data_IF_297961727247
#
_entry.id   IF_297961727247
#
_cell.length_a   1.000
_cell.length_b   1.000
_cell.length_c   1.000
_cell.angle_alpha   90.00
_cell.angle_beta   90.00
_cell.angle_gamma   90.00
#
_symmetry.space_group_name_H-M   'P 1'
#
loop_
_entity.id
_entity.type
_entity.pdbx_description
1 polymer ?
#
# COMPACT_ATOMS: atom_id res chain seq x y z
N UNK A 1 9.23 32.14 -3.26
CA UNK A 1 8.12 31.43 -3.07
C UNK A 1 7.80 30.66 -4.36
N UNK A 2 7.98 29.11 -3.51
CA UNK A 2 7.73 28.04 -4.64
C UNK A 2 6.13 27.80 -5.13
N UNK A 3 5.48 27.81 -6.27
CA UNK A 3 4.26 27.67 -6.69
C UNK A 3 3.65 26.43 -5.97
N UNK A 4 2.65 26.34 -5.47
CA UNK A 4 2.38 25.24 -4.87
C UNK A 4 1.63 24.50 -5.51
N UNK A 5 1.01 23.31 -6.33
CA UNK A 5 0.69 22.55 -7.25
C UNK A 5 -0.24 21.36 -6.52
N UNK A 6 -1.49 20.88 -6.96
CA UNK A 6 -2.11 19.92 -6.77
C UNK A 6 -2.31 18.71 -7.64
N UNK A 7 -2.24 17.78 -7.23
CA UNK A 7 -2.34 16.31 -7.72
C UNK A 7 -4.08 15.41 -7.51
N UNK A 8 -4.14 15.14 -8.16
CA UNK A 8 -5.02 13.89 -7.92
C UNK A 8 -5.44 12.34 -8.34
N UNK A 9 -5.13 11.73 -7.36
CA UNK A 9 -5.17 10.35 -7.79
C UNK A 9 -6.62 9.98 -7.28
N UNK A 10 -7.01 8.83 -8.12
CA UNK A 10 -8.18 7.55 -7.98
C UNK A 10 -7.42 6.83 -7.32
N UNK A 11 -8.26 6.37 -6.67
CA UNK A 11 -7.79 4.80 -5.49
C UNK A 11 -8.99 3.97 -5.44
N UNK A 12 -9.54 3.12 -6.97
CA UNK A 12 -10.63 2.31 -7.02
C UNK A 12 -9.86 0.97 -7.39
N UNK A 13 -10.42 0.34 -6.38
CA UNK A 13 -10.44 -1.44 -7.33
C UNK A 13 -11.01 -2.18 -6.12
N UNK A 14 -11.48 -3.73 -7.04
CA UNK A 14 -11.95 -4.70 -6.26
C UNK A 14 -11.59 -4.68 -4.63
N UNK A 15 -10.44 -4.73 -4.52
CA UNK A 15 -10.08 -4.70 -2.85
C UNK A 15 -8.61 -3.20 -2.67
N UNK A 16 -8.93 -2.91 -1.23
CA UNK A 16 -8.12 -1.62 -1.13
C UNK A 16 -7.80 -2.50 0.33
N UNK A 17 -6.54 -1.96 0.93
CA UNK A 17 -6.29 -2.32 2.43
C UNK A 17 -5.12 -0.97 2.83
N UNK A 18 -5.81 -0.44 3.91
CA UNK A 18 -5.28 0.66 4.64
C UNK A 18 -4.25 0.89 5.65
N UNK A 19 -4.05 0.06 6.04
CA UNK A 19 -3.29 -0.51 7.60
C UNK A 19 -2.54 0.50 8.24
N UNK A 20 -2.89 0.38 9.49
CA UNK A 20 -1.60 1.75 10.10
C UNK A 20 -0.90 0.62 11.31
N UNK A 21 -1.72 -0.32 12.42
CA UNK A 21 -1.45 -0.91 13.91
C UNK A 21 -1.37 -2.40 13.80
N UNK A 22 -1.75 -2.70 12.41
CA UNK A 22 -1.80 -4.59 12.12
C UNK A 22 -0.56 -5.33 12.66
N UNK A 23 -0.54 -6.31 13.80
CA UNK A 23 0.09 -6.59 14.13
C UNK A 23 0.28 -8.03 14.04
N UNK A 24 0.98 -9.03 13.65
CA UNK A 24 1.08 -10.88 13.43
C UNK A 24 0.15 -11.30 12.48
N UNK A 25 -0.87 -12.05 13.15
CA UNK A 25 -1.91 -12.67 12.68
C UNK A 25 -3.37 -12.01 11.99
N UNK A 26 -3.37 -11.12 13.16
CA UNK A 26 -4.21 -10.20 12.21
C UNK A 26 -4.20 -8.59 11.91
N UNK A 27 -4.26 -8.76 10.40
CA UNK A 27 -4.03 -7.47 9.67
C UNK A 27 -5.10 -6.12 9.07
N UNK A 28 -5.82 -5.33 9.99
CA UNK A 28 -6.52 -4.56 9.94
C UNK A 28 -6.36 -3.99 8.91
N UNK A 29 -7.22 -2.99 8.37
CA UNK A 29 -7.70 -1.48 7.78
C UNK A 29 -7.83 -0.40 8.31
N UNK A 30 -7.37 0.74 7.58
CA UNK A 30 -8.40 1.61 7.94
C UNK A 30 -9.61 2.23 7.09
N UNK A 31 -10.88 2.60 6.95
CA UNK A 31 -11.53 3.11 6.46
C UNK A 31 -11.49 4.16 5.76
N UNK A 32 -10.48 4.52 5.09
CA UNK A 32 -9.81 5.23 4.01
C UNK A 32 -8.01 5.49 4.06
N UNK A 33 -7.56 5.40 3.00
CA UNK A 33 -6.48 5.70 2.30
C UNK A 33 -5.27 6.57 3.33
N UNK A 34 -4.32 5.39 4.17
CA UNK A 34 -3.50 6.41 5.05
C UNK A 34 -2.47 6.99 3.84
N UNK A 35 -1.63 8.69 4.71
CA UNK A 35 -0.59 8.56 4.07
C UNK A 35 0.28 8.69 3.66
N UNK A 36 0.89 7.37 4.65
CA UNK A 36 2.02 6.41 4.63
C UNK A 36 1.69 5.35 3.50
N UNK A 37 0.70 4.93 3.32
CA UNK A 37 -0.30 4.23 2.13
C UNK A 37 0.51 4.55 1.20
N UNK A 38 -0.63 6.00 0.98
CA UNK A 38 -0.57 6.74 -0.46
C UNK A 38 1.31 6.83 -0.50
N UNK A 39 2.28 7.52 0.15
CA UNK A 39 3.44 8.13 -0.21
C UNK A 39 4.21 6.26 -0.07
N UNK A 40 4.07 5.33 0.25
CA UNK A 40 4.41 4.20 -0.94
C UNK A 40 3.95 3.73 -1.75
N UNK A 41 2.87 3.84 -2.24
CA UNK A 41 2.49 3.90 -3.61
C UNK A 41 3.40 5.16 -4.36
N UNK A 42 3.69 5.89 -4.55
CA UNK A 42 3.97 6.81 -5.13
C UNK A 42 5.74 6.35 -5.61
N UNK A 43 6.23 6.19 -3.86
CA UNK A 43 7.87 5.54 -4.06
C UNK A 43 7.54 4.34 -4.91
N UNK A 44 6.54 3.25 -5.06
CA UNK A 44 6.76 2.43 -6.26
C UNK A 44 6.57 2.54 -7.49
N UNK A 45 5.90 3.31 -7.90
CA UNK A 45 5.40 4.07 -9.14
C UNK A 45 6.76 5.03 -9.66
N UNK A 46 7.37 5.43 -8.68
CA UNK A 46 8.83 5.99 -8.94
C UNK A 46 9.97 5.48 -9.19
N UNK A 47 9.62 4.07 -8.73
CA UNK A 47 10.95 2.97 -8.79
C UNK A 47 11.60 2.83 -7.39
N UNK A 48 11.63 4.14 -6.82
CA UNK A 48 12.60 3.92 -5.39
C UNK A 48 12.67 2.90 -4.61
N UNK A 49 13.90 2.20 -4.36
CA UNK A 49 13.93 1.30 -3.40
C UNK A 49 14.25 1.54 -1.81
N UNK A 50 13.77 0.79 -1.14
CA UNK A 50 13.42 0.87 0.19
C UNK A 50 14.81 2.10 0.53
N UNK A 51 15.57 1.73 0.70
CA UNK A 51 16.74 2.87 0.88
C UNK A 51 16.35 4.14 0.25
N UNK A 52 16.29 4.53 -0.75
CA UNK A 52 15.98 5.79 -1.40
C UNK A 52 14.73 6.71 -1.18
N UNK A 53 13.83 5.60 -0.99
CA UNK A 53 12.78 6.18 -0.20
C UNK A 53 12.48 6.45 0.95
N UNK A 54 13.47 5.39 2.06
CA UNK A 54 14.09 6.70 3.36
C UNK A 54 14.71 7.61 2.99
N UNK A 55 15.45 8.32 2.45
CA UNK A 55 15.95 9.79 1.74
C UNK A 55 15.30 10.43 1.54
N UNK A 56 14.19 10.09 0.36
CA UNK A 56 13.07 10.83 0.29
C UNK A 56 12.06 11.64 0.88
N UNK A 57 11.83 10.62 2.26
CA UNK A 57 10.48 10.52 2.81
C UNK A 57 10.21 11.96 3.24
N UNK A 58 11.64 12.44 3.97
CA UNK A 58 11.20 14.11 4.86
C UNK A 58 10.79 14.82 3.63
N UNK A 59 11.11 15.05 2.28
CA UNK A 59 10.95 15.79 1.25
C UNK A 59 9.30 15.06 0.51
N UNK A 60 8.69 13.67 1.18
CA UNK A 60 7.45 13.36 0.47
C UNK A 60 6.68 13.82 1.64
N UNK A 61 7.03 13.60 2.68
CA UNK A 61 6.09 14.07 3.98
C UNK A 61 5.42 14.91 3.94
N UNK A 62 6.25 15.94 3.59
CA UNK A 62 6.05 17.45 3.37
C UNK A 62 4.27 18.37 2.75
N UNK A 63 4.18 16.77 1.88
CA UNK A 63 2.81 17.29 0.88
C UNK A 63 1.94 16.86 1.28
N UNK A 64 0.85 18.01 1.38
CA UNK A 64 -0.34 18.04 2.04
C UNK A 64 -1.45 17.03 1.40
N UNK A 65 -2.06 16.45 2.42
CA UNK A 65 -3.11 15.01 1.51
C UNK A 65 -4.42 15.38 2.23
N UNK A 66 -5.41 15.32 1.75
CA UNK A 66 -6.46 15.29 1.67
C UNK A 66 -7.16 14.14 1.31
N UNK A 67 -8.50 13.42 1.54
CA UNK A 67 -8.88 12.54 0.88
C UNK A 67 -10.54 12.84 1.17
N UNK A 68 -11.28 12.45 -0.02
CA UNK A 68 -12.96 12.54 0.21
C UNK A 68 -13.29 11.07 -0.30
N UNK A 69 -13.56 10.43 0.27
CA UNK A 69 -14.77 8.95 0.20
C UNK A 69 -15.84 9.08 -0.74
N UNK A 70 -15.77 8.93 -1.92
CA UNK A 70 -16.90 8.58 -2.92
C UNK A 70 -17.30 7.07 -2.57
N UNK A 71 -16.70 6.30 -2.42
CA UNK A 71 -17.74 5.14 -2.20
C UNK A 71 -16.78 4.63 -0.95
N UNK A 72 -16.94 4.14 0.64
CA UNK A 72 -16.16 3.69 1.74
C UNK A 72 -16.28 2.20 1.22
N UNK A 73 -16.67 1.91 0.54
CA UNK A 73 -16.58 0.60 -0.15
C UNK A 73 -17.31 -0.34 1.78
N UNK A 74 -17.41 -2.12 1.79
CA UNK A 74 -17.68 -3.01 2.74
C UNK A 74 -16.62 -3.41 3.05
N UNK A 75 -16.18 -3.87 4.45
CA UNK A 75 -15.41 -4.84 5.19
C UNK A 75 -15.39 -5.72 4.63
N UNK A 76 -14.86 -6.52 4.40
CA UNK A 76 -14.55 -7.98 4.13
C UNK A 76 -13.06 -8.79 4.55
N UNK A 77 -13.31 -9.83 5.57
CA UNK A 77 -12.06 -10.43 6.09
C UNK A 77 -11.39 -11.55 4.64
N UNK A 78 -10.55 -11.81 4.76
CA UNK A 78 -9.57 -13.18 4.07
C UNK A 78 -9.38 -13.80 5.27
N UNK A 79 -9.59 -15.11 5.00
CA UNK A 79 -8.28 -16.17 6.30
C UNK A 79 -7.37 -16.28 5.09
N UNK A 80 -6.16 -16.02 5.24
CA UNK A 80 -5.15 -16.53 4.85
C UNK A 80 -4.35 -17.52 5.46
N UNK A 81 -3.77 -18.69 4.43
CA UNK A 81 -2.47 -19.75 4.83
C UNK A 81 -1.24 -19.58 4.41
N UNK A 82 -0.26 -19.52 5.25
CA UNK A 82 0.81 -19.14 4.72
C UNK A 82 1.82 -20.38 4.53
N UNK A 83 2.04 -20.98 3.66
CA UNK A 83 3.22 -22.24 4.24
C UNK A 83 2.74 -23.66 4.00
N UNK A 84 1.44 -23.61 3.90
CA UNK A 84 0.95 -25.15 3.63
C UNK A 84 1.56 -26.02 2.93
N UNK A 85 2.50 -26.97 3.53
CA UNK A 85 3.10 -28.23 2.94
C UNK A 85 4.16 -27.83 2.01
N UNK A 86 4.51 -26.68 2.11
CA UNK A 86 5.89 -26.04 1.58
C UNK A 86 6.70 -25.47 2.69
N UNK A 87 6.10 -24.90 3.86
CA UNK A 87 6.90 -24.02 5.22
C UNK A 87 7.22 -22.19 4.74
N UNK A 88 7.45 -22.15 6.18
CA UNK A 88 7.52 -20.80 6.10
C UNK A 88 9.05 -20.16 6.16
N UNK A 89 9.66 -19.44 5.19
CA UNK A 89 11.12 -19.69 5.25
C UNK A 89 11.28 -18.63 6.26
N UNK A 90 12.37 -19.27 7.77
CA UNK A 90 12.80 -18.64 8.61
C UNK A 90 13.78 -16.81 8.22
N UNK A 91 13.46 -16.24 9.72
CA UNK A 91 13.37 -15.23 9.10
C UNK A 91 14.96 -14.38 8.44
N UNK A 92 16.23 -15.67 8.85
CA UNK A 92 17.22 -15.25 8.74
C UNK A 92 17.44 -16.27 7.23
N UNK A 93 16.62 -16.46 6.21
CA UNK A 93 16.61 -16.64 5.05
C UNK A 93 16.97 -18.50 5.37
N UNK A 94 17.64 -19.26 6.13
CA UNK A 94 18.39 -20.37 5.98
C UNK A 94 17.73 -21.62 5.94
N UNK A 95 16.07 -21.66 6.52
CA UNK A 95 15.91 -22.93 6.67
C UNK A 95 13.91 -22.47 6.80
N UNK A 96 13.30 -23.63 6.52
CA UNK A 96 11.80 -23.62 6.80
C UNK A 96 11.74 -23.85 8.35
N UNK A 97 10.17 -22.92 8.69
CA UNK A 97 10.39 -22.88 9.91
C UNK A 97 9.16 -24.15 10.66
N UNK A 98 9.60 -24.69 11.65
CA UNK A 98 9.02 -25.61 12.44
C UNK A 98 8.25 -25.59 13.86
N UNK A 99 7.12 -26.04 13.83
CA UNK A 99 6.81 -26.41 14.97
C UNK A 99 7.88 -27.00 16.42
N UNK A 100 8.00 -26.20 17.49
CA UNK A 100 8.95 -26.77 18.29
C UNK A 100 8.46 -28.14 18.99
N UNK A 101 7.48 -28.37 19.34
CA UNK A 101 7.03 -29.41 19.58
C UNK A 101 6.93 -30.69 18.80
N UNK A 102 6.63 -30.74 17.58
CA UNK A 102 6.67 -31.72 16.77
C UNK A 102 7.19 -31.68 15.84
N UNK A 103 8.22 -30.87 15.26
CA UNK A 103 8.58 -30.91 14.53
C UNK A 103 8.33 -30.44 12.91
N UNK A 104 6.78 -30.60 12.68
CA UNK A 104 6.26 -30.36 11.63
C UNK A 104 6.57 -29.16 11.24
N UNK A 105 6.37 -29.17 9.93
CA UNK A 105 6.54 -27.47 9.22
C UNK A 105 5.27 -26.92 9.89
N UNK A 106 5.15 -25.33 10.17
CA UNK A 106 4.67 -24.19 10.30
C UNK A 106 3.64 -23.88 9.05
N UNK A 107 2.56 -24.30 9.56
CA UNK A 107 1.45 -23.41 9.03
C UNK A 107 0.90 -22.10 9.56
N UNK A 108 1.26 -21.03 9.23
CA UNK A 108 0.63 -19.80 9.84
C UNK A 108 -0.74 -19.05 9.38
N UNK A 109 -1.65 -19.15 9.90
CA UNK A 109 -2.95 -18.52 9.46
C UNK A 109 -3.00 -17.11 9.76
N UNK A 110 -3.55 -16.04 9.22
CA UNK A 110 -3.51 -14.71 9.40
C UNK A 110 -4.74 -14.21 8.77
N UNK A 111 -5.95 -13.58 9.68
CA UNK A 111 -6.61 -12.96 9.22
C UNK A 111 -6.68 -11.78 8.07
N UNK A 112 -6.76 -11.18 7.34
CA UNK A 112 -6.71 -9.49 6.80
C UNK A 112 -7.79 -9.22 6.20
N UNK A 113 -8.21 -8.15 6.81
CA UNK A 113 -9.57 -7.33 6.58
C UNK A 113 -8.98 -6.03 4.99
N UNK A 114 -9.95 -6.21 4.67
CA UNK A 114 -9.75 -5.55 3.38
C UNK A 114 -11.19 -4.61 3.08
N UNK A 115 -10.89 -3.29 2.38
CA UNK A 115 -12.05 -2.94 1.77
C UNK A 115 -12.73 -3.45 0.53
N UNK A 116 -13.71 -4.17 0.27
CA UNK A 116 -14.18 -4.20 -0.88
C UNK A 116 -14.91 -3.24 -1.64
N UNK A 117 -15.03 -3.05 -3.07
CA UNK A 117 -15.42 -2.01 -3.69
C UNK A 117 -15.19 -0.14 -3.10
N UNK A 118 -14.18 0.07 -2.24
CA UNK A 118 -14.32 1.51 -2.27
C UNK A 118 -13.53 2.18 -3.27
N UNK A 119 -13.74 3.69 -2.95
CA UNK A 119 -13.11 4.25 -4.08
C UNK A 119 -12.85 5.58 -3.36
N UNK A 120 -11.33 6.23 -3.42
CA UNK A 120 -11.10 7.69 -2.90
C UNK A 120 -10.61 8.44 -4.23
N UNK A 121 -11.17 9.49 -3.85
CA UNK A 121 -10.10 10.52 -4.64
C UNK A 121 -8.77 11.56 -3.70
N UNK A 122 -7.92 11.35 -4.05
CA UNK A 122 -6.98 11.63 -2.95
C UNK A 122 -6.18 12.48 -3.53
N UNK A 123 -6.18 13.97 -2.65
CA UNK A 123 -5.28 15.16 -3.30
C UNK A 123 -4.11 15.58 -2.58
N UNK A 124 -3.09 15.28 -3.25
CA UNK A 124 -1.45 15.65 -2.86
C UNK A 124 -1.11 17.23 -3.68
N UNK A 125 -1.11 17.94 -2.62
CA UNK A 125 -0.25 19.50 -2.83
C UNK A 125 0.98 19.61 -2.27
N UNK A 126 2.04 20.52 -3.00
CA UNK A 126 3.21 20.84 -2.47
C UNK A 126 4.11 21.25 -3.85
N UNK A 127 5.00 21.15 -3.53
CA UNK A 127 6.34 22.00 -4.44
C UNK A 127 5.70 21.43 -5.95
N UNK A 128 5.50 23.06 -6.70
CA UNK A 128 5.22 22.20 -8.35
C UNK A 128 6.23 21.32 -8.71
N UNK A 129 7.22 21.29 -8.75
CA UNK A 129 8.03 20.33 -9.46
C UNK A 129 8.33 19.03 -8.71
N UNK A 130 8.00 18.71 -7.50
CA UNK A 130 7.97 17.49 -7.36
C UNK A 130 6.71 16.58 -7.32
N UNK A 131 5.44 17.88 -7.51
CA UNK A 131 4.17 16.99 -8.13
C UNK A 131 4.32 16.96 -9.65
N UNK A 132 4.99 17.25 -10.20
CA UNK A 132 5.04 17.17 -11.50
C UNK A 132 5.79 15.74 -11.65
N UNK A 133 6.98 15.46 -11.22
CA UNK A 133 7.69 14.83 -11.07
C UNK A 133 7.31 13.29 -10.85
N UNK A 134 5.95 13.17 -9.95
CA UNK A 134 5.40 12.08 -9.38
C UNK A 134 3.79 11.98 -10.03
N UNK A 135 3.40 13.33 -10.90
CA UNK A 135 2.37 13.00 -11.60
C UNK A 135 3.06 11.77 -13.18
N UNK A 136 4.25 12.41 -13.69
CA UNK A 136 4.55 11.35 -14.41
C UNK A 136 4.81 10.39 -14.30
N UNK A 137 5.25 10.03 -13.03
CA UNK A 137 5.64 8.60 -12.27
C UNK A 137 4.14 7.87 -12.40
N UNK A 138 3.25 8.45 -11.84
CA UNK A 138 2.19 7.89 -11.86
C UNK A 138 1.51 7.43 -13.39
N UNK A 139 1.67 8.49 -13.94
CA UNK A 139 1.39 7.99 -15.53
C UNK A 139 2.04 6.79 -16.01
N UNK A 140 3.17 6.90 -15.98
CA UNK A 140 3.99 5.58 -16.45
C UNK A 140 5.15 5.13 -15.24
N UNK A 141 4.16 4.14 -14.14
CA UNK A 141 5.08 3.38 -13.33
C UNK A 141 5.96 2.49 -13.55
N UNK A 142 7.35 2.77 -13.03
CA UNK A 142 8.19 2.09 -12.91
C UNK A 142 8.07 0.67 -12.39
N UNK A 143 7.31 0.66 -10.78
CA UNK A 143 7.10 -0.96 -11.06
C UNK A 143 5.40 -0.71 -10.53
N UNK A 144 4.51 -2.14 -10.83
CA UNK A 144 3.43 -2.09 -10.51
C UNK A 144 2.70 -1.34 -9.65
N UNK A 145 1.51 -0.65 -9.28
CA UNK A 145 1.50 0.04 -8.18
C UNK A 145 0.03 -0.66 -7.78
N UNK A 146 0.15 -0.50 -6.53
CA UNK A 146 -1.62 -1.59 -5.75
C UNK A 146 -2.28 -0.46 -4.46
N UNK A 147 -3.05 -0.72 -3.81
CA UNK A 147 -3.61 -0.29 -2.99
C UNK A 147 -3.56 -0.49 -1.67
N UNK A 148 -2.65 -0.44 -0.85
CA UNK A 148 -1.83 -0.89 0.35
C UNK A 148 -1.44 -1.86 0.09
N UNK A 149 -1.89 -3.17 0.06
CA UNK A 149 -1.16 -4.62 -0.12
C UNK A 149 -0.94 -4.96 -1.43
N UNK A 150 -0.17 -5.69 -1.86
CA UNK A 150 0.07 -6.33 -4.04
C UNK A 150 -1.05 -7.31 -4.33
N UNK A 151 -1.77 -7.13 -3.34
CA UNK A 151 -3.18 -7.99 -3.57
C UNK A 151 -4.48 -7.39 -4.50
N UNK A 152 -4.20 -5.88 -4.13
CA UNK A 152 -4.95 -4.79 -4.41
C UNK A 152 -4.77 -3.64 -5.32
N UNK A 153 -4.52 -4.75 -6.71
CA UNK A 153 -4.30 -3.64 -8.23
C UNK A 153 -5.22 -2.82 -8.49
N UNK A 154 -5.06 -1.28 -8.40
CA UNK A 154 -6.31 -0.34 -9.23
C UNK A 154 -7.21 -1.17 -9.93
N UNK A 155 -8.14 -0.64 -10.52
CA UNK A 155 -8.64 -1.44 -11.59
C UNK A 155 -8.90 0.05 -12.81
N UNK A 156 -8.85 1.06 -12.04
CA UNK A 156 -8.54 2.35 -12.90
C UNK A 156 -7.14 3.29 -13.18
N UNK A 157 -6.99 3.68 -13.96
CA UNK A 157 -5.82 4.62 -14.05
C UNK A 157 -5.89 5.66 -12.66
N UNK A 158 -5.01 5.37 -11.81
CA UNK A 158 -4.50 6.02 -10.64
C UNK A 158 -4.28 7.38 -10.42
N UNK A 159 -3.77 8.23 -11.73
CA UNK A 159 -3.65 9.15 -11.98
C UNK A 159 -4.96 9.87 -12.58
N UNK A 160 -5.58 10.87 -11.85
CA UNK A 160 -7.31 11.50 -12.13
C UNK A 160 -6.82 12.40 -12.86
N UNK A 161 -7.86 12.23 -14.00
CA UNK A 161 -7.85 13.51 -15.10
C UNK A 161 -9.36 14.27 -15.17
#
# INVERSE_FOLDING_TARGET
>A
MTEANTLFLRLEGPLQAWGDTSKFVIRRTMDAPTKSGVLGLLCCAMGLSRQAARERLSELNRLAMGVRIDRPGTRWWDYHTVGAGIGIITADGKGIKRTPSTGEIETLITRREYLADASFLVALQGDAKLIHDIAAAIASPKWPVFLGRKSCPPSVPVLAR
#
